data_IF_873364325308
#
_entry.id   IF_873364325308
#
_cell.length_a   1.000
_cell.length_b   1.000
_cell.length_c   1.000
_cell.angle_alpha   90.00
_cell.angle_beta   90.00
_cell.angle_gamma   90.00
#
_symmetry.space_group_name_H-M   'P 1'
#
loop_
_entity.id
_entity.type
_entity.pdbx_description
1 polymer ?
#
# COMPACT_ATOMS: atom_id res chain seq x y z
N UNK A 1 -6.27 10.03 38.31
CA UNK A 1 -5.96 8.64 37.44
C UNK A 1 -6.70 9.69 36.08
N UNK A 2 -5.81 10.19 35.08
CA UNK A 2 -6.04 10.54 33.52
C UNK A 2 -6.94 9.73 33.16
N UNK A 3 -8.41 9.90 32.90
CA UNK A 3 -9.26 8.99 32.24
C UNK A 3 -8.76 8.02 31.38
N UNK A 4 -8.58 6.67 31.35
CA UNK A 4 -8.19 5.77 31.13
C UNK A 4 -8.72 5.29 29.47
N UNK A 5 -9.76 5.86 29.26
CA UNK A 5 -10.64 6.25 27.95
C UNK A 5 -10.19 7.47 27.38
N UNK A 6 -9.90 8.42 27.46
CA UNK A 6 -9.43 8.95 26.46
C UNK A 6 -8.32 9.09 25.91
N UNK A 7 -6.85 8.23 26.44
CA UNK A 7 -5.67 7.43 26.00
C UNK A 7 -6.38 6.61 25.12
N UNK A 8 -7.03 5.50 25.67
CA UNK A 8 -7.70 4.50 24.89
C UNK A 8 -8.03 4.91 23.14
N UNK A 9 -8.61 5.86 22.91
CA UNK A 9 -9.30 6.80 21.89
C UNK A 9 -8.22 6.98 21.38
N UNK A 10 -7.39 7.72 21.95
CA UNK A 10 -6.07 8.28 21.11
C UNK A 10 -5.01 7.60 20.81
N UNK A 11 -5.09 6.35 21.42
CA UNK A 11 -4.56 5.24 20.48
C UNK A 11 -4.91 5.02 19.40
N UNK A 12 -6.60 4.62 19.82
CA UNK A 12 -7.33 3.85 18.33
C UNK A 12 -7.32 5.10 17.12
N UNK A 13 -7.29 6.51 17.45
CA UNK A 13 -7.26 7.72 16.68
C UNK A 13 -5.99 7.26 15.56
N UNK A 14 -4.99 7.26 16.34
CA UNK A 14 -3.44 7.01 15.82
C UNK A 14 -3.23 5.92 14.54
N UNK A 15 -3.75 4.36 15.72
CA UNK A 15 -3.75 3.41 14.48
C UNK A 15 -4.82 3.52 13.24
N UNK A 16 -5.63 4.08 13.53
CA UNK A 16 -6.43 4.20 12.23
C UNK A 16 -5.81 5.39 11.05
N UNK A 17 -5.28 6.14 11.41
CA UNK A 17 -4.31 7.30 10.77
C UNK A 17 -3.12 6.01 10.24
N UNK A 18 -2.60 5.72 10.89
CA UNK A 18 -1.04 4.82 10.48
C UNK A 18 -1.33 3.85 9.54
N UNK A 19 -3.05 3.64 9.05
CA UNK A 19 -3.70 2.00 8.83
C UNK A 19 -3.60 2.72 7.05
N UNK A 20 -4.28 4.25 7.81
CA UNK A 20 -4.96 4.75 6.37
C UNK A 20 -3.85 5.50 5.07
N UNK A 21 -2.28 5.99 5.90
CA UNK A 21 -1.20 6.51 5.65
C UNK A 21 -0.41 5.05 4.76
N UNK A 22 -0.28 3.88 5.59
CA UNK A 22 0.16 2.32 4.85
C UNK A 22 -0.86 2.07 3.70
N UNK A 23 -1.89 2.23 4.19
CA UNK A 23 -2.99 1.58 2.98
C UNK A 23 -3.03 2.19 1.92
N UNK A 24 -2.99 3.43 1.96
CA UNK A 24 -2.79 4.60 0.51
C UNK A 24 -1.73 4.37 -0.37
N UNK A 25 -0.42 4.32 1.02
CA UNK A 25 0.88 4.32 -0.12
C UNK A 25 1.10 2.87 -0.47
N UNK A 26 0.81 1.32 -0.09
CA UNK A 26 0.66 0.20 -0.18
C UNK A 26 -0.53 0.15 -1.62
N UNK A 27 -1.54 0.86 -1.88
CA UNK A 27 -2.62 1.30 -2.66
C UNK A 27 -2.03 2.19 -4.52
N UNK A 28 -0.92 3.54 -3.82
CA UNK A 28 -0.27 4.18 -4.94
C UNK A 28 0.81 3.08 -5.20
N UNK A 29 1.64 2.25 -4.24
CA UNK A 29 3.05 1.48 -4.53
C UNK A 29 2.25 0.24 -5.78
N UNK A 30 0.96 -0.29 -6.02
CA UNK A 30 0.33 -1.06 -6.73
C UNK A 30 -0.79 -0.63 -7.84
N UNK A 31 -0.89 0.68 -7.71
CA UNK A 31 -1.42 1.60 -8.71
C UNK A 31 -0.17 1.90 -9.99
N UNK A 32 0.91 1.56 -9.73
CA UNK A 32 2.31 1.92 -10.43
C UNK A 32 2.01 0.41 -10.84
N UNK A 33 1.43 0.06 -11.89
CA UNK A 33 1.32 -1.08 -12.63
C UNK A 33 3.09 -1.77 -12.41
N UNK A 34 3.32 -2.61 -12.01
CA UNK A 34 4.85 -3.04 -12.04
C UNK A 34 4.98 -3.86 -13.51
N UNK A 35 5.55 -2.36 -14.24
CA UNK A 35 5.00 -2.56 -15.48
C UNK A 35 5.12 -3.81 -16.09
N UNK A 36 4.49 -4.74 -16.55
CA UNK A 36 4.76 -5.76 -17.23
C UNK A 36 5.97 -5.57 -18.58
N UNK A 37 6.96 -6.19 -18.20
CA UNK A 37 8.04 -5.49 -19.01
C UNK A 37 7.56 -6.35 -20.53
N UNK A 38 6.68 -5.69 -21.54
CA UNK A 38 6.16 -5.93 -22.68
C UNK A 38 7.43 -5.95 -23.32
N UNK A 39 8.48 -6.86 -23.51
CA UNK A 39 10.08 -6.64 -24.18
C UNK A 39 9.41 -7.22 -25.66
N UNK A 40 8.73 -6.21 -26.12
CA UNK A 40 8.20 -6.94 -27.61
C UNK A 40 10.09 -7.41 -28.68
N UNK A 41 10.13 -8.25 -28.56
CA UNK A 41 10.99 -8.66 -29.78
C UNK A 41 10.33 -9.06 -30.96
N UNK A 42 11.23 -8.99 -32.31
CA UNK A 42 10.91 -9.57 -33.46
C UNK A 42 10.15 -10.79 -33.27
N UNK A 43 9.80 -11.57 -32.52
CA UNK A 43 9.41 -13.51 -32.06
C UNK A 43 8.38 -13.16 -31.27
N UNK A 44 7.85 -11.85 -31.22
CA UNK A 44 6.63 -11.77 -30.55
C UNK A 44 6.10 -11.41 -28.99
N UNK A 45 5.21 -11.21 -28.14
CA UNK A 45 5.36 -11.47 -26.47
C UNK A 45 5.99 -12.06 -25.55
N UNK A 46 7.19 -11.98 -24.71
CA UNK A 46 7.30 -12.51 -23.76
C UNK A 46 6.62 -11.93 -22.39
N UNK A 47 5.84 -12.62 -22.05
CA UNK A 47 5.63 -12.18 -20.33
C UNK A 47 6.42 -12.73 -19.47
N UNK A 48 7.45 -12.17 -18.83
CA UNK A 48 8.29 -12.69 -17.81
C UNK A 48 7.83 -12.10 -16.44
N UNK A 49 7.09 -13.01 -15.80
CA UNK A 49 6.59 -12.52 -14.36
C UNK A 49 7.76 -12.67 -13.71
N UNK A 50 8.83 -11.87 -12.57
CA UNK A 50 9.04 -11.66 -11.37
C UNK A 50 9.11 -12.48 -10.63
#
# INVERSE_FOLDING_TARGET
>A
MPNNRNVLFLIIGALVVVLGVVGYNLYQEKKEPQGLQINVGPDGLKIENK
#
